data_IF_718148402886
#
_entry.id   IF_718148402886
#
_cell.length_a   1.000
_cell.length_b   1.000
_cell.length_c   1.000
_cell.angle_alpha   90.00
_cell.angle_beta   90.00
_cell.angle_gamma   90.00
#
_symmetry.space_group_name_H-M   'P 1'
#
loop_
_entity.id
_entity.type
_entity.pdbx_description
1 polymer ?
#
# COMPACT_ATOMS: atom_id res chain seq x y z
N UNK A 1 1.62 -16.33 -4.67
CA UNK A 1 0.99 -16.86 -3.78
C UNK A 1 0.36 -16.01 -3.15
N UNK A 2 -0.96 -16.73 -2.68
CA UNK A 2 -1.97 -16.51 -1.97
C UNK A 2 -1.79 -16.29 -0.42
N UNK A 3 -2.87 -14.97 0.31
CA UNK A 3 -2.96 -15.18 1.73
C UNK A 3 -3.88 -16.26 2.15
N UNK A 4 -3.44 -16.63 3.47
CA UNK A 4 -3.89 -17.91 3.75
C UNK A 4 -5.42 -17.43 4.42
N UNK A 5 -6.28 -18.52 3.78
CA UNK A 5 -8.00 -17.85 4.38
C UNK A 5 -8.13 -17.67 5.37
N UNK A 6 -7.16 -18.07 6.17
CA UNK A 6 -8.27 -17.46 7.89
C UNK A 6 -7.65 -16.04 8.00
N UNK A 7 -6.05 -15.74 7.41
CA UNK A 7 -5.70 -14.60 7.26
C UNK A 7 -6.48 -13.31 6.57
N UNK A 8 -7.04 -13.61 5.18
CA UNK A 8 -7.69 -12.98 4.78
C UNK A 8 -8.95 -12.93 5.08
N UNK A 9 -9.71 -13.57 5.64
CA UNK A 9 -11.05 -13.35 6.71
C UNK A 9 -11.08 -12.59 7.83
N UNK A 10 -9.82 -12.41 8.02
CA UNK A 10 -9.37 -11.60 9.84
C UNK A 10 -9.38 -9.80 9.02
N UNK A 11 -8.58 -10.22 7.43
CA UNK A 11 -8.49 -8.77 7.05
C UNK A 11 -9.68 -8.30 6.44
N UNK A 12 -10.33 -9.39 6.03
CA UNK A 12 -12.13 -8.80 5.60
C UNK A 12 -12.72 -8.19 6.49
N UNK A 13 -12.92 -8.92 8.08
CA UNK A 13 -13.40 -8.17 8.78
C UNK A 13 -12.86 -7.19 9.30
N UNK A 14 -11.61 -6.22 8.71
CA UNK A 14 -11.41 -5.18 9.41
C UNK A 14 -11.82 -4.07 8.39
N UNK A 15 -11.44 -4.36 7.13
CA UNK A 15 -11.47 -3.29 6.06
C UNK A 15 -12.83 -3.40 5.26
N UNK A 16 -13.41 -4.56 5.71
CA UNK A 16 -14.60 -5.17 4.67
C UNK A 16 -14.40 -5.75 3.56
N UNK A 17 -15.12 -6.30 2.99
CA UNK A 17 -14.97 -6.94 1.56
C UNK A 17 -14.29 -6.10 0.19
N UNK A 18 -14.60 -4.80 0.08
CA UNK A 18 -14.13 -3.95 -1.02
C UNK A 18 -12.41 -3.57 -0.88
N UNK A 19 -12.12 -4.00 0.82
CA UNK A 19 -10.89 -3.20 1.80
C UNK A 19 -9.66 -4.33 0.84
N UNK A 20 -9.62 -5.38 0.24
CA UNK A 20 -9.07 -6.52 0.26
C UNK A 20 -9.08 -6.88 -1.09
N UNK A 21 -7.50 -7.02 -1.62
CA UNK A 21 -8.09 -7.59 -3.26
C UNK A 21 -6.90 -8.71 -3.44
N UNK A 22 -6.99 -9.48 -3.87
CA UNK A 22 -6.03 -10.49 -4.35
C UNK A 22 -6.60 -10.67 -5.85
N UNK A 23 -7.31 -9.89 -7.01
CA UNK A 23 -7.02 -9.99 -8.17
C UNK A 23 -5.49 -9.80 -8.51
N UNK A 24 -5.36 -10.35 -9.80
CA UNK A 24 -4.16 -10.45 -10.35
C UNK A 24 -3.88 -9.16 -10.80
N UNK A 25 -4.60 -8.28 -11.84
CA UNK A 25 -4.50 -7.17 -12.24
C UNK A 25 -4.11 -6.32 -11.15
N UNK A 26 -4.49 -5.80 -9.79
CA UNK A 26 -4.44 -5.44 -8.70
C UNK A 26 -3.02 -5.27 -8.46
N UNK A 27 -2.84 -7.14 -8.20
CA UNK A 27 -0.99 -7.24 -7.57
C UNK A 27 -0.21 -6.53 -8.98
N UNK A 28 -0.68 -6.84 -9.91
CA UNK A 28 0.57 -6.84 -11.14
C UNK A 28 0.76 -4.81 -10.97
N UNK A 29 -0.40 -4.25 -11.22
CA UNK A 29 -0.69 -2.98 -10.64
C UNK A 29 0.68 -2.72 -9.74
N UNK A 30 0.12 -3.29 -7.99
CA UNK A 30 1.08 -2.58 -6.84
C UNK A 30 2.34 -3.47 -6.70
N UNK A 31 3.05 -4.24 -8.28
CA UNK A 31 4.20 -5.03 -8.56
C UNK A 31 5.59 -3.99 -8.38
N UNK A 32 5.02 -2.45 -8.81
CA UNK A 32 5.80 -1.68 -9.28
C UNK A 32 5.65 -0.25 -8.55
N UNK A 33 7.10 0.46 -8.76
CA UNK A 33 7.05 1.98 -8.38
C UNK A 33 7.53 2.36 -10.02
N UNK A 34 8.25 3.95 -9.84
CA UNK A 34 8.71 4.55 -10.94
C UNK A 34 10.41 4.41 -10.98
N UNK A 35 10.79 3.42 -10.47
CA UNK A 35 11.92 2.90 -10.39
C UNK A 35 12.63 2.40 -12.17
N UNK A 36 13.76 3.55 -12.70
CA UNK A 36 13.28 3.14 -13.96
C UNK A 36 14.53 1.86 -14.21
N UNK A 37 15.47 1.24 -13.34
CA UNK A 37 15.32 0.02 -13.49
C UNK A 37 14.50 -1.38 -13.85
N UNK A 38 13.07 -0.74 -12.70
CA UNK A 38 11.84 -1.54 -12.53
C UNK A 38 11.42 -1.56 -14.07
N UNK A 39 11.32 -0.24 -14.55
CA UNK A 39 10.42 -0.44 -15.75
C UNK A 39 11.55 -0.60 -16.98
N UNK A 40 12.48 -0.86 -17.21
CA UNK A 40 13.20 -1.43 -17.96
C UNK A 40 13.22 -3.22 -17.63
N UNK A 41 13.14 -3.33 -16.90
CA UNK A 41 13.12 -4.87 -16.92
C UNK A 41 11.55 -5.26 -17.36
N UNK A 42 10.92 -4.75 -17.13
CA UNK A 42 9.06 -4.48 -17.81
C UNK A 42 8.95 -4.38 -18.83
N UNK A 43 10.01 -4.03 -19.97
CA UNK A 43 10.25 -3.63 -21.17
C UNK A 43 10.70 -4.92 -21.57
N UNK A 44 11.66 -5.53 -20.95
CA UNK A 44 12.48 -6.74 -21.53
C UNK A 44 11.89 -7.66 -21.33
N UNK A 45 10.17 -7.93 -20.83
CA UNK A 45 9.61 -9.06 -20.45
C UNK A 45 10.29 -10.38 -19.12
N UNK A 46 11.15 -9.25 -17.84
CA UNK A 46 11.11 -10.32 -16.78
C UNK A 46 10.44 -9.15 -15.96
N UNK A 47 9.33 -10.05 -15.57
CA UNK A 47 9.19 -9.99 -14.12
C UNK A 47 9.80 -10.31 -13.14
N UNK A 48 10.28 -8.90 -12.38
CA UNK A 48 11.03 -8.56 -11.82
C UNK A 48 10.49 -8.81 -10.27
N UNK A 49 9.54 -8.97 -9.88
CA UNK A 49 8.62 -8.71 -8.66
C UNK A 49 8.08 -9.99 -8.43
N UNK A 50 8.02 -10.53 -7.29
CA UNK A 50 7.33 -11.36 -6.71
C UNK A 50 5.81 -10.38 -6.36
N UNK A 51 4.48 -10.59 -6.78
CA UNK A 51 3.66 -9.82 -6.85
C UNK A 51 2.85 -9.79 -5.32
N UNK A 52 2.65 -8.94 -4.84
CA UNK A 52 2.11 -8.85 -3.41
C UNK A 52 1.33 -10.57 -3.04
N UNK A 53 1.14 -10.75 -2.27
CA UNK A 53 0.08 -11.74 -1.81
C UNK A 53 -1.55 -11.20 -1.81
N UNK A 54 -1.95 -9.57 -1.54
CA UNK A 54 -2.95 -8.68 -1.85
C UNK A 54 -2.64 -7.57 -1.15
N UNK A 55 -3.57 -7.05 -1.81
CA UNK A 55 -3.42 -5.28 -1.65
C UNK A 55 -4.84 -4.92 -0.62
N UNK A 56 -4.71 -4.44 1.14
CA UNK A 56 -5.32 -3.81 1.66
C UNK A 56 -5.31 -2.41 1.70
N UNK A 57 -6.91 -1.85 1.87
CA UNK A 57 -6.84 -0.13 1.21
C UNK A 57 -7.65 -0.08 3.08
N UNK A 58 -6.76 0.28 3.43
CA UNK A 58 -8.12 0.97 5.07
C UNK A 58 -8.55 2.55 4.89
N UNK A 59 -9.27 2.30 6.09
CA UNK A 59 -10.25 3.78 5.64
C UNK A 59 -10.24 4.64 7.17
N UNK A 60 -9.46 3.91 7.81
CA UNK A 60 -8.93 4.63 9.03
C UNK A 60 -7.27 4.65 9.47
N UNK A 61 -7.33 5.35 10.89
CA UNK A 61 -5.59 5.04 11.50
C UNK A 61 -5.86 3.68 12.37
N UNK A 62 -7.19 3.49 12.83
CA UNK A 62 -7.67 1.91 13.97
C UNK A 62 -7.12 0.91 12.93
N UNK A 63 -8.21 0.93 11.38
CA UNK A 63 -8.07 -0.25 10.84
C UNK A 63 -6.71 -0.79 10.23
N UNK A 64 -5.37 0.74 9.60
CA UNK A 64 -4.45 0.08 9.97
C UNK A 64 -3.47 -0.50 10.89
N UNK A 65 -3.68 0.16 12.52
CA UNK A 65 -3.13 -0.93 13.35
C UNK A 65 -3.93 -1.97 13.68
N UNK A 66 -5.00 -2.53 12.87
CA UNK A 66 -5.47 -4.18 13.29
C UNK A 66 -5.30 -4.53 11.80
N UNK A 67 -4.83 -4.46 10.77
CA UNK A 67 -4.16 -4.86 9.53
C UNK A 67 -2.56 -4.81 9.78
N UNK A 68 -1.95 -4.10 10.36
CA UNK A 68 -0.48 -4.47 11.11
C UNK A 68 -0.03 -5.37 11.97
N UNK A 69 -1.49 -5.47 12.60
CA UNK A 69 -1.09 -6.35 14.37
C UNK A 69 -1.63 -8.01 13.92
N UNK A 70 -2.44 -8.08 12.80
CA UNK A 70 -2.93 -9.58 11.85
C UNK A 70 -1.52 -10.08 11.33
N UNK A 71 -1.35 -8.92 10.08
CA UNK A 71 0.02 -9.70 9.56
C UNK A 71 1.29 -9.78 10.30
N UNK A 72 1.51 -8.99 11.15
CA UNK A 72 2.83 -8.73 12.22
C UNK A 72 2.56 -9.96 13.02
N UNK A 73 1.32 -10.59 13.40
CA UNK A 73 1.51 -12.43 14.37
C UNK A 73 1.77 -12.97 13.82
N UNK A 74 2.18 -13.09 11.96
CA UNK A 74 2.10 -13.82 11.56
C UNK A 74 3.32 -13.63 10.75
N UNK A 75 4.25 -12.75 11.06
CA UNK A 75 5.47 -12.73 10.44
C UNK A 75 5.37 -12.25 8.57
N UNK A 76 4.30 -12.28 8.07
CA UNK A 76 3.73 -11.68 6.90
C UNK A 76 4.32 -10.50 6.91
N UNK A 77 5.29 -9.68 6.25
CA UNK A 77 5.78 -8.39 5.71
C UNK A 77 4.76 -7.89 5.07
N UNK A 78 5.18 -6.16 5.54
CA UNK A 78 3.87 -4.88 4.62
C UNK A 78 4.87 -4.07 4.06
N UNK A 79 4.01 -3.89 3.01
CA UNK A 79 4.84 -2.73 2.42
C UNK A 79 3.43 -1.48 2.27
N UNK A 80 4.43 -0.44 2.96
CA UNK A 80 3.46 0.70 2.91
C UNK A 80 3.76 1.55 1.50
N UNK A 81 2.47 1.65 1.02
CA UNK A 81 2.29 2.65 -0.79
C UNK A 81 1.50 3.43 -0.45
N UNK A 82 1.68 4.84 -1.02
CA UNK A 82 1.18 6.21 -1.28
C UNK A 82 0.44 6.43 -2.97
N UNK A 83 0.99 7.25 -3.42
CA UNK A 83 0.66 7.41 -4.88
C UNK A 83 1.95 6.52 -5.82
N UNK A 84 2.45 5.55 -5.11
CA UNK A 84 3.73 4.71 -5.65
C UNK A 84 4.37 5.69 -6.79
N UNK A 85 5.14 6.89 -6.43
CA UNK A 85 5.86 7.70 -6.87
C UNK A 85 7.30 7.75 -6.83
N UNK A 86 7.87 6.01 -6.48
CA UNK A 86 9.24 6.21 -5.60
C UNK A 86 9.88 5.55 -6.41
N UNK A 87 11.12 5.96 -6.37
CA UNK A 87 12.13 6.03 -7.77
C UNK A 87 13.09 5.29 -7.22
N UNK A 88 13.24 4.38 -6.08
CA UNK A 88 14.45 3.69 -5.72
C UNK A 88 14.04 2.31 -5.24
N UNK A 89 12.84 1.75 -5.51
CA UNK A 89 12.18 0.26 -5.50
C UNK A 89 11.44 0.46 -4.22
N UNK A 90 11.40 1.11 -3.23
CA UNK A 90 10.83 0.89 -2.09
C UNK A 90 9.80 0.88 -2.18
N UNK A 91 8.85 0.49 -2.91
CA UNK A 91 7.18 -0.12 -2.55
C UNK A 91 6.90 -1.22 -3.08
N UNK A 92 8.62 -2.03 -3.74
CA UNK A 92 8.30 -2.87 -4.35
C UNK A 92 8.20 -4.68 -3.11
N UNK A 93 7.62 -5.04 -3.72
CA UNK A 93 7.09 -6.58 -2.44
C UNK A 93 8.38 -7.35 -3.27
N UNK A 94 9.05 -8.22 -2.16
CA UNK A 94 9.91 -8.56 -2.48
C UNK A 94 9.79 -10.57 -1.96
N UNK A 95 9.08 -10.36 -1.10
CA UNK A 95 8.75 -11.71 -0.33
C UNK A 95 7.27 -12.41 0.09
N UNK A 96 6.47 -12.15 -0.90
CA UNK A 96 5.29 -12.37 -0.35
C UNK A 96 4.17 -11.42 0.64
N UNK A 97 4.65 -10.30 0.40
CA UNK A 97 4.64 -9.05 1.09
C UNK A 97 3.18 -8.56 1.10
N UNK A 98 2.78 -8.04 1.58
CA UNK A 98 0.98 -7.28 1.49
C UNK A 98 1.23 -6.09 1.59
N UNK A 99 0.65 -5.32 0.53
CA UNK A 99 0.68 -3.85 -0.08
C UNK A 99 -0.28 -3.27 0.88
N UNK A 100 0.34 -2.52 1.82
CA UNK A 100 -0.86 -1.50 2.69
C UNK A 100 -0.89 -0.32 2.00
N UNK A 101 -2.22 -0.31 1.12
CA UNK A 101 -2.32 1.60 0.36
C UNK A 101 -3.20 2.52 1.65
N UNK A 102 -2.46 2.98 1.40
CA UNK A 102 -3.42 4.08 2.17
C UNK A 102 -3.76 5.40 1.47
N UNK A 103 -3.82 5.24 0.43
CA UNK A 103 -4.63 6.42 -0.38
C UNK A 103 -6.15 6.98 0.29
N UNK A 104 -6.91 5.97 0.89
CA UNK A 104 -8.11 6.63 1.34
C UNK A 104 -8.00 7.37 2.40
N UNK A 105 -7.00 7.42 3.40
CA UNK A 105 -5.96 8.70 4.15
C UNK A 105 -5.93 9.59 4.18
N UNK A 106 -6.87 10.56 2.91
CA UNK A 106 -6.08 11.46 2.46
C UNK A 106 -6.97 12.86 2.85
N UNK A 107 -6.92 12.72 4.34
CA UNK A 107 -7.50 14.26 4.47
C UNK A 107 -6.60 14.84 4.73
N UNK A 108 -6.71 16.58 4.74
CA UNK A 108 -5.90 17.45 5.39
C UNK A 108 -6.80 17.94 6.59
N UNK A 109 -6.02 17.87 8.11
CA UNK A 109 -6.39 17.82 9.34
C UNK A 109 -6.22 19.30 9.60
N UNK A 110 -5.34 20.37 9.37
CA UNK A 110 -5.01 21.42 9.58
C UNK A 110 -3.83 22.03 9.05
N UNK A 111 -4.09 23.16 9.12
CA UNK A 111 -2.55 24.06 9.10
C UNK A 111 -2.06 24.98 9.94
N UNK A 112 -1.37 25.35 10.49
CA UNK A 112 -0.29 26.45 11.04
C UNK A 112 0.22 26.89 10.11
N UNK A 113 0.07 28.35 9.90
CA UNK A 113 0.31 29.67 8.49
C UNK A 113 1.43 30.17 9.97
N UNK A 114 1.58 29.94 10.83
CA UNK A 114 2.37 30.94 12.14
C UNK A 114 3.72 29.71 12.23
N UNK A 115 3.40 28.49 12.16
CA UNK A 115 4.64 27.85 12.28
C UNK A 115 4.94 26.95 10.82
N UNK A 116 4.30 27.43 9.90
CA UNK A 116 4.41 27.06 8.56
C UNK A 116 4.26 25.42 8.43
N UNK A 117 3.57 24.89 9.01
CA UNK A 117 2.85 23.36 9.35
C UNK A 117 1.76 22.86 8.35
N UNK A 118 1.57 22.09 7.87
CA UNK A 118 0.16 21.06 7.10
C UNK A 118 0.29 19.96 8.26
N UNK A 119 -0.99 19.66 8.94
CA UNK A 119 -1.10 17.88 9.18
C UNK A 119 -1.92 17.37 8.60
N UNK A 120 -1.21 16.23 7.65
CA UNK A 120 -2.41 15.99 6.55
C UNK A 120 -2.23 14.13 6.84
N UNK A 121 -3.26 13.23 6.75
CA UNK A 121 -3.09 12.29 6.68
C UNK A 121 -2.20 11.39 5.89
N UNK A 122 -1.42 10.09 5.67
CA UNK A 122 -0.38 9.05 4.89
C UNK A 122 -0.65 8.92 3.64
N UNK A 123 -1.63 9.16 2.99
CA UNK A 123 -2.35 9.07 1.89
C UNK A 123 -2.90 10.12 0.71
N UNK A 124 -2.09 11.41 1.44
CA UNK A 124 -2.80 12.74 0.60
C UNK A 124 -1.93 12.75 -0.41
N UNK A 125 -2.41 12.59 -1.44
CA UNK A 125 -1.85 13.41 -2.53
C UNK A 125 -1.04 14.52 -2.71
N UNK A 126 0.18 14.66 -3.03
CA UNK A 126 0.70 16.14 -2.93
C UNK A 126 -0.26 17.49 -3.45
N UNK A 127 -0.23 17.00 -5.13
CA UNK A 127 -1.58 17.97 -5.77
C UNK A 127 -2.57 17.89 -5.18
N UNK A 128 -3.16 17.23 -4.57
CA UNK A 128 -4.89 17.47 -3.77
C UNK A 128 -4.34 18.74 -2.88
N UNK A 129 -2.85 18.65 -2.38
CA UNK A 129 -2.59 19.41 -1.15
C UNK A 129 -2.63 20.49 -1.43
N UNK A 130 -1.94 21.41 -2.64
CA UNK A 130 -1.15 22.72 -3.49
C UNK A 130 -2.85 23.16 -3.63
N UNK A 131 -3.86 22.68 -3.78
CA UNK A 131 -5.36 22.91 -4.12
C UNK A 131 -6.03 23.84 -3.31
#
# INVERSE_FOLDING_TARGET
MTLDPSVRRELEAVVGAGGLSEDPTDQLAYSRDLWPKALLWLRAGRHTVHPPQAIVWPSSVEEVGAVLRCLGARGIPVVPYGAGSGVCGGTLPLRGDVVLDLKKLGRLRGVDPERRLADVEAGMIGEDYEQ
#
